data_IF_169110429241
#
_entry.id   IF_169110429241
#
_cell.length_a   1.000
_cell.length_b   1.000
_cell.length_c   1.000
_cell.angle_alpha   90.00
_cell.angle_beta   90.00
_cell.angle_gamma   90.00
#
_symmetry.space_group_name_H-M   'P 1'
#
loop_
_entity.id
_entity.type
_entity.pdbx_description
1 polymer ?
#
# COMPACT_ATOMS: atom_id res chain seq x y z
N UNK A 1 24.52 12.31 18.22
CA UNK A 1 23.85 12.54 19.53
C UNK A 1 22.28 11.32 18.89
N UNK A 2 22.89 10.09 20.45
CA UNK A 2 21.90 8.69 19.70
C UNK A 2 21.61 8.38 21.42
N UNK A 3 21.14 9.76 22.41
CA UNK A 3 21.87 9.23 23.54
C UNK A 3 19.88 9.42 23.86
N UNK A 4 18.70 10.25 23.43
CA UNK A 4 17.55 10.44 23.55
C UNK A 4 16.42 9.07 23.34
N UNK A 5 17.59 8.64 22.20
CA UNK A 5 16.27 7.39 21.74
C UNK A 5 16.66 6.09 23.04
N UNK A 6 17.66 5.92 23.38
CA UNK A 6 17.61 4.86 24.35
C UNK A 6 16.65 5.31 25.71
N UNK A 7 16.65 6.25 25.97
CA UNK A 7 15.75 6.46 27.07
C UNK A 7 14.24 6.23 27.13
N UNK A 8 13.82 6.50 25.85
CA UNK A 8 12.52 6.54 25.58
C UNK A 8 11.91 5.05 25.30
N UNK A 9 12.66 4.62 24.59
CA UNK A 9 12.76 3.09 24.64
C UNK A 9 12.45 2.40 25.81
N UNK A 10 13.40 2.44 26.78
CA UNK A 10 13.51 1.99 28.01
C UNK A 10 12.17 2.51 29.07
N UNK A 11 11.82 3.64 29.44
CA UNK A 11 10.76 4.58 29.55
C UNK A 11 9.28 3.92 29.47
N UNK A 12 8.82 3.40 27.87
CA UNK A 12 8.20 2.53 27.44
C UNK A 12 7.83 1.14 27.89
N UNK A 13 8.84 0.37 28.10
CA UNK A 13 9.22 -0.95 28.39
C UNK A 13 8.85 -0.72 29.95
N UNK A 14 9.47 -0.16 30.84
CA UNK A 14 9.39 0.26 32.20
C UNK A 14 7.51 0.24 32.10
N UNK A 15 7.14 1.40 31.22
CA UNK A 15 6.02 1.90 31.69
C UNK A 15 4.87 0.77 31.41
N UNK A 16 4.85 0.12 30.20
CA UNK A 16 4.32 -1.25 29.91
C UNK A 16 4.45 -2.68 30.77
N UNK A 17 5.55 -2.61 31.52
CA UNK A 17 5.70 -3.73 32.35
C UNK A 17 5.20 -3.49 33.91
N UNK A 18 4.95 -2.04 33.87
CA UNK A 18 4.10 -1.75 35.44
C UNK A 18 2.66 -1.83 35.41
N UNK A 19 1.96 -0.98 34.66
CA UNK A 19 0.67 -0.52 34.05
C UNK A 19 -0.25 -1.89 33.90
N UNK A 20 0.72 -3.11 32.89
CA UNK A 20 0.08 -4.18 32.37
C UNK A 20 -0.41 -5.27 33.81
N UNK A 21 0.52 -5.26 34.44
CA UNK A 21 0.08 -6.27 36.04
C UNK A 21 -0.02 -5.70 36.87
N UNK A 22 -0.27 -4.14 37.05
CA UNK A 22 -1.26 -3.24 37.80
C UNK A 22 -2.69 -3.38 37.43
N UNK A 23 -2.75 -2.91 36.39
CA UNK A 23 -4.13 -3.90 35.71
C UNK A 23 -4.98 -4.39 35.53
N UNK A 24 -4.24 -5.92 35.92
CA UNK A 24 -4.35 -7.15 35.98
C UNK A 24 -4.50 -6.96 37.04
N UNK A 25 -3.84 -6.54 38.11
CA UNK A 25 -4.41 -6.64 39.92
C UNK A 25 -5.90 -6.08 40.04
N UNK A 26 -5.68 -4.81 39.67
CA UNK A 26 -6.71 -4.24 40.03
C UNK A 26 -8.48 -4.75 39.41
N UNK A 27 -8.03 -5.01 37.96
CA UNK A 27 -9.53 -5.70 37.39
C UNK A 27 -9.80 -6.81 37.17
N UNK A 28 -9.17 -8.09 38.08
CA UNK A 28 -9.26 -9.61 38.50
C UNK A 28 -8.94 -10.21 37.33
N UNK A 29 -9.12 -12.23 37.60
CA UNK A 29 -8.78 -12.79 36.59
C UNK A 29 -10.49 -12.87 35.48
N UNK A 30 -11.05 -12.32 36.02
CA UNK A 30 -12.24 -12.18 35.23
C UNK A 30 -12.46 -11.71 33.72
N UNK A 31 -11.10 -10.64 33.45
CA UNK A 31 -11.26 -10.00 32.10
C UNK A 31 -10.57 -10.94 31.20
N UNK A 32 -9.87 -12.02 31.35
CA UNK A 32 -9.68 -12.99 30.09
C UNK A 32 -10.68 -13.42 29.26
N UNK A 33 -12.22 -14.13 29.81
CA UNK A 33 -12.96 -14.42 29.11
C UNK A 33 -13.50 -13.12 27.50
N UNK A 34 -13.34 -11.69 27.98
CA UNK A 34 -13.75 -10.72 27.20
C UNK A 34 -12.93 -10.52 26.24
N UNK A 35 -11.56 -11.14 26.42
CA UNK A 35 -10.04 -10.97 25.18
C UNK A 35 -10.22 -12.40 24.38
N UNK A 36 -10.56 -13.57 24.95
CA UNK A 36 -11.04 -14.62 24.30
C UNK A 36 -12.01 -14.47 23.16
N UNK A 37 -13.50 -13.93 24.23
CA UNK A 37 -14.08 -14.10 23.09
C UNK A 37 -14.10 -12.42 22.21
N UNK A 38 -13.27 -11.24 22.42
CA UNK A 38 -13.02 -10.76 21.23
C UNK A 38 -12.13 -11.52 19.90
N UNK A 39 -11.01 -12.17 20.55
CA UNK A 39 -10.01 -13.04 19.73
C UNK A 39 -11.18 -14.13 19.00
N UNK A 40 -12.16 -14.58 19.56
CA UNK A 40 -13.18 -15.48 18.68
C UNK A 40 -13.98 -14.76 17.60
N UNK A 41 -13.96 -13.66 18.01
CA UNK A 41 -15.16 -12.95 16.86
C UNK A 41 -14.16 -12.44 15.66
N UNK A 42 -12.97 -12.30 16.14
CA UNK A 42 -12.01 -11.97 15.08
C UNK A 42 -11.46 -12.78 13.91
N UNK A 43 -11.65 -13.98 14.84
CA UNK A 43 -11.25 -15.55 13.96
C UNK A 43 -12.80 -15.74 13.04
N UNK A 44 -14.22 -15.48 13.47
CA UNK A 44 -15.04 -16.00 12.31
C UNK A 44 -15.20 -14.98 11.42
N UNK A 45 -14.33 -13.71 11.73
CA UNK A 45 -14.88 -12.67 10.48
C UNK A 45 -13.58 -13.13 8.99
N UNK A 46 -12.91 -13.94 9.26
CA UNK A 46 -11.42 -14.67 8.47
C UNK A 46 -11.91 -16.12 7.33
N UNK A 47 -12.84 -16.17 7.58
CA UNK A 47 -13.36 -17.22 7.35
C UNK A 47 -14.40 -17.13 5.88
N UNK A 48 -14.72 -15.99 5.76
CA UNK A 48 -15.88 -15.70 4.34
C UNK A 48 -15.12 -15.22 3.56
N UNK A 49 -13.74 -15.42 2.80
CA UNK A 49 -13.33 -14.74 2.27
C UNK A 49 -12.02 -15.77 1.20
N UNK A 50 -13.31 -17.27 0.58
CA UNK A 50 -12.83 -18.03 -0.27
C UNK A 50 -13.67 -19.07 -0.41
N UNK A 51 -14.52 -18.44 -1.74
CA UNK A 51 -15.67 -18.92 -2.61
C UNK A 51 -16.35 -17.83 -3.46
N UNK A 52 -16.06 -17.60 -4.75
CA UNK A 52 -15.90 -18.31 -5.80
C UNK A 52 -15.27 -17.69 -7.08
N UNK A 53 -14.45 -18.55 -7.84
CA UNK A 53 -14.37 -18.10 -9.06
C UNK A 53 -14.91 -18.56 -10.15
N UNK A 54 -15.10 -18.18 -10.76
CA UNK A 54 -16.17 -19.11 -12.28
C UNK A 54 -15.09 -18.27 -13.01
N UNK A 55 -14.51 -20.07 -13.74
CA UNK A 55 -13.72 -20.10 -14.64
C UNK A 55 -14.51 -20.60 -16.61
N UNK A 56 -14.09 -19.99 -16.97
CA UNK A 56 -14.27 -20.88 -18.60
C UNK A 56 -14.92 -19.72 -20.08
N UNK A 57 -15.00 -20.18 -21.11
CA UNK A 57 -13.46 -20.26 -21.65
C UNK A 57 -13.94 -19.37 -23.33
N UNK A 58 -12.59 -19.35 -23.82
CA UNK A 58 -12.18 -19.51 -24.97
C UNK A 58 -13.08 -18.35 -26.35
N UNK A 59 -11.78 -17.93 -27.25
CA UNK A 59 -11.99 -17.87 -28.53
C UNK A 59 -12.57 -16.77 -29.42
N UNK A 60 -11.75 -15.65 -29.87
CA UNK A 60 -11.35 -15.38 -31.46
C UNK A 60 -12.69 -15.45 -32.39
N UNK A 61 -12.80 -14.19 -32.80
CA UNK A 61 -13.41 -14.01 -34.32
C UNK A 61 -12.45 -12.52 -34.55
N UNK A 62 -11.82 -12.72 -35.75
CA UNK A 62 -11.51 -11.47 -36.36
C UNK A 62 -12.88 -10.90 -37.53
N UNK A 63 -12.27 -9.06 -36.94
CA UNK A 63 -12.78 -8.68 -38.48
C UNK A 63 -12.48 -7.45 -38.26
N UNK A 64 -11.68 -6.23 -39.23
CA UNK A 64 -11.18 -5.57 -39.09
C UNK A 64 -12.00 -4.06 -39.73
N UNK A 65 -11.04 -3.12 -38.59
CA UNK A 65 -11.99 -1.80 -38.81
C UNK A 65 -11.26 -0.85 -40.11
N UNK A 66 -12.27 -0.26 -40.70
CA UNK A 66 -12.01 0.33 -41.77
C UNK A 66 -11.52 1.79 -40.87
N UNK A 67 -10.77 2.44 -40.71
CA UNK A 67 -10.28 3.47 -40.11
C UNK A 67 -10.45 4.97 -41.55
N UNK A 68 -11.13 5.63 -41.80
CA UNK A 68 -11.35 6.50 -42.81
C UNK A 68 -10.03 7.43 -42.58
N UNK A 69 -9.62 8.09 -43.87
CA UNK A 69 -8.57 9.25 -43.62
C UNK A 69 -9.11 10.49 -44.39
N UNK A 70 -9.61 11.32 -42.83
CA UNK A 70 -9.98 12.25 -43.09
C UNK A 70 -8.52 13.60 -42.27
N UNK A 71 -8.27 14.47 -42.79
CA UNK A 71 -7.08 15.13 -42.68
C UNK A 71 -7.49 16.15 -41.31
N UNK A 72 -6.67 16.73 -40.13
CA UNK A 72 -6.77 17.38 -39.72
C UNK A 72 -5.77 18.62 -39.73
N UNK A 73 -6.09 19.96 -39.69
CA UNK A 73 -5.61 21.08 -39.86
C UNK A 73 -5.03 21.95 -38.91
N UNK A 74 -4.23 22.62 -39.33
CA UNK A 74 -2.75 22.38 -39.00
C UNK A 74 -2.12 23.22 -37.71
N UNK A 75 -1.62 23.10 -36.74
CA UNK A 75 -0.89 23.16 -35.49
C UNK A 75 -0.49 24.57 -34.94
N UNK A 76 -1.73 24.95 -34.29
CA UNK A 76 -1.22 26.38 -33.90
C UNK A 76 -0.24 26.32 -33.42
N UNK A 77 0.87 27.23 -33.25
CA UNK A 77 2.16 27.63 -33.02
C UNK A 77 1.89 28.49 -31.90
N UNK A 78 1.71 27.43 -30.71
CA UNK A 78 2.21 28.27 -28.84
C UNK A 78 3.93 28.54 -28.87
N UNK A 79 3.56 29.63 -28.98
CA UNK A 79 5.08 30.20 -28.87
C UNK A 79 5.41 30.21 -27.68
N UNK A 80 6.46 29.61 -27.76
CA UNK A 80 7.24 29.79 -26.39
C UNK A 80 7.60 31.50 -26.29
N UNK A 81 6.69 31.53 -25.27
CA UNK A 81 6.61 32.66 -24.19
C UNK A 81 7.33 32.57 -23.29
N UNK A 82 9.11 32.59 -23.30
CA UNK A 82 9.88 33.17 -21.79
C UNK A 82 9.82 32.12 -20.80
N UNK A 83 10.75 31.85 -20.38
CA UNK A 83 11.25 30.90 -19.11
C UNK A 83 11.29 32.15 -18.24
N UNK A 84 10.33 32.15 -17.38
CA UNK A 84 10.57 33.07 -15.90
C UNK A 84 10.65 32.14 -15.16
N UNK A 85 12.33 31.72 -15.00
CA UNK A 85 12.87 31.21 -13.78
C UNK A 85 11.68 31.43 -12.69
N UNK A 86 12.13 29.67 -12.15
CA UNK A 86 11.83 29.07 -11.20
C UNK A 86 10.72 28.36 -12.00
N UNK A 87 11.28 27.21 -11.56
CA UNK A 87 9.90 25.54 -11.22
C UNK A 87 10.88 24.52 -10.70
N UNK A 88 11.26 24.87 -9.33
CA UNK A 88 11.55 23.40 -8.43
C UNK A 88 10.18 22.48 -8.33
N UNK A 89 10.41 21.37 -8.93
CA UNK A 89 9.29 20.00 -8.88
C UNK A 89 8.55 20.69 -7.53
N UNK A 90 7.26 20.63 -7.36
CA UNK A 90 6.66 20.79 -6.45
C UNK A 90 7.28 19.90 -4.71
N UNK A 91 7.18 19.90 -3.85
CA UNK A 91 7.53 19.66 -2.91
C UNK A 91 7.29 17.85 -2.64
N UNK A 92 8.34 17.23 -2.39
CA UNK A 92 8.12 15.91 -2.15
C UNK A 92 7.36 15.07 -3.61
N UNK A 93 7.87 15.96 -4.75
CA UNK A 93 7.22 14.98 -6.01
C UNK A 93 8.64 14.01 -6.43
N UNK A 94 9.31 14.68 -5.89
CA UNK A 94 10.77 14.37 -6.76
C UNK A 94 11.00 12.66 -6.10
N UNK A 95 10.80 12.92 -4.28
CA UNK A 95 10.56 11.59 -4.05
C UNK A 95 9.74 10.78 -4.01
N UNK A 96 8.16 11.04 -4.24
CA UNK A 96 7.00 10.52 -4.73
C UNK A 96 7.85 9.41 -5.95
N UNK A 97 8.00 10.35 -6.50
CA UNK A 97 8.37 9.17 -8.19
C UNK A 97 9.68 9.05 -8.04
N UNK A 98 10.84 9.07 -7.28
CA UNK A 98 12.08 7.92 -7.32
C UNK A 98 11.56 6.63 -6.16
N UNK A 99 10.72 7.08 -5.03
CA UNK A 99 10.21 5.68 -4.21
C UNK A 99 9.13 4.68 -4.76
N UNK A 100 8.31 5.83 -6.11
CA UNK A 100 7.67 4.52 -6.81
C UNK A 100 8.37 3.78 -7.87
N UNK A 101 9.06 4.05 -8.35
CA UNK A 101 10.37 3.70 -9.67
C UNK A 101 11.00 2.59 -8.80
N UNK A 102 11.64 2.83 -7.60
CA UNK A 102 12.61 2.09 -6.22
C UNK A 102 11.63 1.24 -5.46
N UNK A 103 10.06 1.01 -5.81
CA UNK A 103 9.06 -0.13 -4.86
C UNK A 103 9.43 -1.44 -5.50
N UNK A 104 10.00 -2.23 -6.34
CA UNK A 104 10.26 -3.88 -6.73
C UNK A 104 11.54 -3.57 -5.99
N UNK A 105 12.81 -3.11 -5.74
CA UNK A 105 14.02 -3.43 -5.29
C UNK A 105 13.18 -2.99 -3.53
N UNK A 106 12.93 -2.16 -3.41
CA UNK A 106 12.68 -1.38 -1.70
C UNK A 106 12.16 -2.59 -0.99
N UNK A 107 10.37 -2.95 -1.87
CA UNK A 107 9.69 -4.27 -0.99
C UNK A 107 10.58 -5.55 -1.16
N UNK A 108 11.06 -5.59 -2.27
CA UNK A 108 11.83 -7.08 -2.54
C UNK A 108 12.63 -7.37 -1.05
N UNK A 109 13.19 -6.29 -1.02
CA UNK A 109 14.36 -6.25 0.09
C UNK A 109 14.00 -6.35 1.94
N UNK A 110 12.55 -5.91 2.02
CA UNK A 110 11.81 -5.83 3.20
C UNK A 110 11.52 -7.29 3.23
N UNK A 111 10.67 -8.49 2.19
CA UNK A 111 10.83 -9.33 2.28
C UNK A 111 11.51 -10.34 2.40
N UNK A 112 12.75 -9.98 1.82
CA UNK A 112 14.33 -10.93 2.12
C UNK A 112 14.95 -11.10 3.35
N UNK A 113 14.41 -9.46 4.16
CA UNK A 113 14.90 -9.31 5.44
C UNK A 113 14.20 -10.42 6.19
N UNK A 114 12.61 -10.27 6.23
CA UNK A 114 11.86 -10.96 6.82
C UNK A 114 12.12 -12.43 6.60
N UNK A 115 12.33 -12.61 5.47
CA UNK A 115 12.57 -14.37 5.18
C UNK A 115 13.88 -14.69 5.75
N UNK A 116 15.22 -14.21 5.67
CA UNK A 116 16.04 -14.34 6.54
C UNK A 116 16.16 -14.57 7.93
N UNK A 117 15.43 -13.75 8.35
CA UNK A 117 14.99 -14.35 10.01
C UNK A 117 14.05 -15.22 10.00
N UNK A 118 13.21 -15.34 9.25
CA UNK A 118 12.17 -16.75 9.50
C UNK A 118 13.50 -17.79 9.04
N UNK A 119 14.57 -17.77 8.53
CA UNK A 119 15.17 -18.98 7.89
C UNK A 119 16.22 -19.31 8.99
N UNK A 120 16.48 -18.27 9.78
CA UNK A 120 17.24 -18.50 11.20
C UNK A 120 16.55 -19.01 12.65
N UNK A 121 15.20 -18.97 12.62
CA UNK A 121 14.64 -20.06 13.77
C UNK A 121 14.91 -20.89 14.12
N UNK A 122 14.74 -21.23 15.60
CA UNK A 122 15.05 -22.49 16.01
C UNK A 122 14.26 -23.66 15.17
N UNK A 123 14.95 -25.28 15.26
CA UNK A 123 13.66 -26.19 14.99
C UNK A 123 12.39 -26.51 15.16
N UNK A 124 12.53 -26.18 15.89
CA UNK A 124 11.32 -26.14 16.99
C UNK A 124 9.94 -25.10 16.43
N UNK A 125 10.50 -23.68 16.46
CA UNK A 125 9.53 -22.52 15.73
C UNK A 125 9.60 -22.68 14.72
N UNK A 126 10.15 -22.97 13.93
CA UNK A 126 10.14 -23.56 12.35
C UNK A 126 8.97 -24.54 12.05
N UNK A 127 9.20 -25.76 12.73
CA UNK A 127 8.02 -26.73 12.68
C UNK A 127 7.06 -25.87 13.02
N UNK A 128 6.58 -25.16 14.53
CA UNK A 128 5.46 -24.73 14.63
C UNK A 128 5.29 -23.59 13.20
N UNK A 129 6.38 -22.65 12.98
CA UNK A 129 5.28 -21.86 11.55
C UNK A 129 4.98 -22.98 10.23
N UNK A 130 5.66 -23.67 10.73
CA UNK A 130 5.46 -24.78 9.05
C UNK A 130 3.96 -25.46 8.82
N UNK A 131 3.17 -25.93 10.63
CA UNK A 131 1.95 -26.44 10.97
C UNK A 131 1.46 -25.26 10.12
N UNK A 132 1.42 -23.83 10.84
CA UNK A 132 0.82 -22.80 10.45
C UNK A 132 0.70 -22.68 8.82
N UNK A 133 1.28 -22.90 7.78
CA UNK A 133 1.65 -22.93 6.97
C UNK A 133 2.36 -21.59 6.27
N UNK A 134 3.01 -20.80 7.25
CA UNK A 134 3.67 -19.24 7.13
C UNK A 134 4.90 -19.14 6.13
N UNK A 135 5.68 -20.25 5.07
CA UNK A 135 6.07 -19.96 4.35
C UNK A 135 5.14 -19.73 3.09
N UNK A 136 4.24 -19.80 3.11
CA UNK A 136 2.89 -19.63 2.22
C UNK A 136 3.00 -18.07 2.05
N UNK A 137 3.23 -17.55 2.87
CA UNK A 137 2.98 -15.95 3.23
C UNK A 137 4.05 -15.21 2.39
N UNK A 138 5.24 -15.72 2.26
CA UNK A 138 6.41 -15.36 1.78
C UNK A 138 6.37 -15.39 0.19
N UNK A 139 5.63 -16.99 -0.67
CA UNK A 139 5.54 -16.60 -1.90
C UNK A 139 4.69 -15.84 -2.25
N UNK A 140 3.00 -15.47 -1.43
CA UNK A 140 2.12 -14.77 -2.18
C UNK A 140 2.82 -13.38 -1.85
N UNK A 141 3.63 -12.29 -0.95
CA UNK A 141 4.29 -11.22 -0.77
C UNK A 141 5.03 -11.02 -2.01
N UNK A 142 5.87 -12.01 -2.40
CA UNK A 142 6.42 -11.91 -3.85
C UNK A 142 5.25 -11.51 -4.89
N UNK A 143 4.64 -12.67 -5.11
CA UNK A 143 3.58 -12.26 -6.01
C UNK A 143 2.72 -11.08 -5.88
N UNK A 144 2.31 -10.23 -4.75
CA UNK A 144 1.84 -9.13 -4.45
C UNK A 144 2.84 -7.89 -5.26
N UNK A 145 4.36 -8.02 -4.47
CA UNK A 145 4.93 -7.10 -5.17
C UNK A 145 5.14 -6.96 -6.64
N UNK A 146 5.01 -8.31 -7.51
CA UNK A 146 5.21 -8.31 -8.59
C UNK A 146 3.99 -7.60 -9.65
N UNK A 147 3.13 -8.43 -8.77
CA UNK A 147 1.56 -7.01 -9.41
C UNK A 147 1.58 -5.66 -9.62
N UNK A 148 2.32 -5.25 -7.99
CA UNK A 148 2.24 -4.01 -7.96
C UNK A 148 3.42 -3.17 -8.11
N UNK A 149 4.64 -3.71 -9.02
CA UNK A 149 5.73 -3.30 -9.32
C UNK A 149 5.03 -2.86 -10.81
N UNK A 150 4.36 -3.28 -11.58
CA UNK A 150 3.66 -2.70 -12.97
C UNK A 150 2.54 -1.94 -12.59
N UNK A 151 2.18 -1.45 -11.52
CA UNK A 151 1.48 -0.67 -10.96
C UNK A 151 2.30 0.59 -10.72
N UNK A 152 3.57 0.48 -10.24
CA UNK A 152 4.29 1.45 -9.13
C UNK A 152 4.87 1.87 -10.58
N UNK A 153 5.53 1.16 -11.27
CA UNK A 153 6.17 1.75 -12.61
C UNK A 153 5.56 3.03 -13.32
N UNK A 154 3.60 2.33 -13.73
CA UNK A 154 3.42 3.25 -14.53
C UNK A 154 2.61 4.58 -13.75
N UNK A 155 2.62 4.67 -12.51
CA UNK A 155 2.27 5.55 -11.75
C UNK A 155 3.38 6.49 -11.92
N UNK A 156 4.94 5.98 -11.54
CA UNK A 156 6.04 6.95 -11.95
C UNK A 156 6.14 7.29 -13.14
N UNK A 157 5.38 6.70 -14.24
CA UNK A 157 5.85 7.11 -15.74
C UNK A 157 5.11 8.27 -16.12
N UNK A 158 4.01 8.11 -15.90
CA UNK A 158 2.80 9.33 -15.70
C UNK A 158 3.12 10.24 -15.11
N UNK A 159 3.89 10.18 -13.64
CA UNK A 159 4.80 11.70 -12.77
C UNK A 159 5.49 11.89 -13.91
N UNK A 160 6.64 11.56 -14.09
CA UNK A 160 7.52 11.75 -15.27
C UNK A 160 7.10 12.73 -16.47
N UNK A 161 6.49 12.40 -17.39
CA UNK A 161 5.30 12.47 -18.72
C UNK A 161 5.04 13.89 -18.19
N UNK A 162 4.15 13.75 -16.89
CA UNK A 162 2.83 15.03 -16.32
C UNK A 162 3.81 15.86 -16.05
N UNK A 163 4.97 15.90 -15.48
CA UNK A 163 5.77 16.84 -14.63
C UNK A 163 7.16 17.04 -15.48
N UNK A 164 6.98 16.58 -16.80
CA UNK A 164 8.43 16.89 -17.56
C UNK A 164 9.96 16.40 -17.20
N UNK A 165 9.49 15.71 -16.43
CA UNK A 165 11.44 15.49 -15.74
C UNK A 165 12.01 14.70 -16.28
N UNK A 166 12.39 14.32 -17.65
CA UNK A 166 12.89 13.12 -18.49
C UNK A 166 12.80 12.23 -17.77
N UNK A 167 14.17 11.18 -18.32
CA UNK A 167 14.52 10.12 -17.43
C UNK A 167 15.81 10.10 -16.91
N UNK A 168 16.28 11.64 -16.22
CA UNK A 168 17.46 11.34 -15.78
C UNK A 168 16.74 11.48 -14.42
N UNK A 169 18.03 11.05 -13.66
CA UNK A 169 17.71 11.02 -11.74
C UNK A 169 17.09 12.85 -11.72
N UNK A 170 15.86 12.87 -10.47
CA UNK A 170 15.46 14.15 -10.16
C UNK A 170 16.55 14.26 -9.00
N UNK A 171 16.59 15.34 -8.98
CA UNK A 171 17.70 16.04 -7.97
C UNK A 171 17.27 16.12 -6.62
N UNK A 172 17.44 14.73 -5.93
CA UNK A 172 16.54 14.30 -4.95
C UNK A 172 18.00 13.65 -3.81
N UNK A 173 18.62 14.09 -2.96
CA UNK A 173 19.24 12.93 -2.16
C UNK A 173 19.08 12.00 -1.04
N UNK A 174 17.88 12.06 -1.22
CA UNK A 174 16.85 11.54 -0.22
C UNK A 174 16.87 9.74 -0.63
N UNK A 175 16.54 9.01 -0.08
CA UNK A 175 16.44 7.36 -0.28
C UNK A 175 14.92 7.28 -0.54
N UNK A 176 14.25 6.05 -1.73
CA UNK A 176 13.61 5.72 -1.33
C UNK A 176 12.91 5.20 -0.52
N UNK A 177 11.63 5.73 -0.34
CA UNK A 177 10.63 4.86 0.75
C UNK A 177 9.65 3.99 0.62
N UNK A 178 9.65 2.69 1.01
CA UNK A 178 8.45 1.85 0.87
C UNK A 178 6.98 2.36 1.08
N UNK A 179 7.04 2.94 2.64
CA UNK A 179 5.90 4.08 3.24
C UNK A 179 5.15 4.73 2.28
N UNK A 180 5.89 5.18 1.56
CA UNK A 180 5.21 6.26 1.07
C UNK A 180 4.48 6.00 -0.54
N UNK A 181 4.85 4.32 -1.16
CA UNK A 181 3.76 3.60 -2.12
C UNK A 181 3.06 2.28 -1.04
N UNK A 182 2.92 2.34 0.12
CA UNK A 182 1.98 1.53 0.66
C UNK A 182 1.04 2.22 1.72
N UNK A 183 1.70 3.75 1.63
CA UNK A 183 -0.08 4.51 1.65
C UNK A 183 -0.56 5.01 0.75
N UNK A 184 -0.52 5.46 -0.93
CA UNK A 184 -0.60 5.80 -2.14
C UNK A 184 -1.75 4.29 -2.42
N UNK A 185 -0.75 3.12 -1.94
CA UNK A 185 -1.96 2.10 -2.56
C UNK A 185 -2.95 1.39 -1.79
N UNK A 186 -3.30 1.81 -0.49
CA UNK A 186 -4.17 1.93 0.38
C UNK A 186 -4.84 2.91 0.41
N UNK A 187 -4.87 3.92 -0.21
CA UNK A 187 -5.78 5.39 -0.67
C UNK A 187 -6.18 4.50 -1.41
N UNK A 188 -5.41 4.00 -2.93
CA UNK A 188 -6.62 3.55 -4.02
C UNK A 188 -7.19 2.19 -3.57
N UNK A 189 -6.34 0.91 -3.10
CA UNK A 189 -7.75 0.48 -2.07
C UNK A 189 -8.90 1.07 -1.67
N UNK A 190 -8.63 1.63 -0.45
CA UNK A 190 -9.54 2.52 -0.42
C UNK A 190 -11.01 3.14 -0.75
N UNK A 191 -10.12 3.64 -1.87
CA UNK A 191 -11.12 4.81 -2.38
C UNK A 191 -11.51 4.46 -3.61
N UNK A 192 -11.17 3.10 -4.36
CA UNK A 192 -11.08 3.18 -5.88
C UNK A 192 -11.85 1.11 -5.71
N UNK A 193 -11.69 0.98 -4.82
CA UNK A 193 -11.50 -0.73 -4.74
C UNK A 193 -13.16 -0.50 -3.98
N UNK A 194 -14.01 -2.44 -4.54
CA UNK A 194 -15.13 -2.48 -4.27
C UNK A 194 -15.36 -2.79 -3.03
N UNK A 195 -13.79 -3.47 -1.93
CA UNK A 195 -13.74 -3.87 -0.55
C UNK A 195 -13.87 -2.54 0.36
N UNK A 196 -13.02 -1.07 -0.54
CA UNK A 196 -13.50 0.11 -0.02
C UNK A 196 -14.95 0.57 0.31
N UNK A 197 -15.71 0.06 0.11
CA UNK A 197 -16.69 0.83 -0.42
C UNK A 197 -17.43 1.07 1.21
N UNK A 198 -17.21 0.07 1.78
CA UNK A 198 -17.90 0.28 3.62
C UNK A 198 -17.17 1.10 3.99
N UNK A 199 -15.77 0.88 4.25
CA UNK A 199 -15.45 2.70 4.60
C UNK A 199 -15.68 3.62 4.14
N UNK A 200 -15.50 3.87 3.19
CA UNK A 200 -16.29 4.96 2.13
C UNK A 200 -17.92 5.60 2.65
N UNK A 201 -18.69 4.52 2.55
CA UNK A 201 -20.11 4.83 3.03
C UNK A 201 -20.06 5.42 4.46
N UNK A 202 -18.92 5.00 5.26
CA UNK A 202 -19.01 5.60 6.83
C UNK A 202 -18.26 6.49 7.09
N UNK A 203 -17.27 7.19 5.77
CA UNK A 203 -16.52 8.79 5.87
C UNK A 203 -17.48 9.55 5.34
N UNK A 204 -17.88 9.13 3.94
CA UNK A 204 -18.26 10.10 3.49
C UNK A 204 -20.18 10.42 3.04
N UNK A 205 -20.95 9.81 3.80
CA UNK A 205 -22.15 9.46 3.78
C UNK A 205 -22.45 10.79 4.72
N UNK A 206 -21.49 11.36 5.50
CA UNK A 206 -21.91 12.18 6.37
C UNK A 206 -21.75 13.56 5.88
N UNK A 207 -21.13 13.47 4.89
CA UNK A 207 -20.28 14.94 4.06
C UNK A 207 -20.56 15.51 2.69
N UNK A 208 -21.60 14.49 2.17
CA UNK A 208 -22.43 14.65 0.87
C UNK A 208 -23.94 14.94 1.60
N UNK A 209 -24.19 15.97 1.36
CA UNK A 209 -26.07 16.64 1.93
C UNK A 209 -26.29 15.47 1.01
N UNK A 210 -27.32 14.32 1.21
CA UNK A 210 -28.56 14.14 0.87
C UNK A 210 -29.17 14.74 0.02
N UNK A 211 -29.18 14.97 -1.96
CA UNK A 211 -29.75 16.15 -2.56
C UNK A 211 -30.71 15.77 -2.10
N UNK A 212 -31.31 16.38 -1.66
CA UNK A 212 -33.22 16.18 -1.48
C UNK A 212 -33.60 16.24 -2.64
N UNK A 213 -34.38 15.13 -3.32
CA UNK A 213 -34.93 14.75 -4.71
C UNK A 213 -36.39 15.34 -4.22
N UNK A 214 -36.34 16.68 -4.56
CA UNK A 214 -37.75 17.31 -4.56
C UNK A 214 -37.95 17.16 -5.83
N UNK A 215 -38.98 16.05 -5.48
CA UNK A 215 -39.54 16.45 -7.38
C UNK A 215 -41.43 17.25 -6.87
#
# INVERSE_FOLDING_TARGET
>A
MTRTSTYLTRFFTLFICLIIPLYFAFRGPTSFSNIASLLSTLSQHNITFTSSLPTSPSSISKAPAKISNEPTPPIGTFKAKQQTQYSSLPDGLAHCINSFEQYPSVASQIIQRKHTRFSKQTPSQKALSHQLNYPSHFSKARQGIEKNTQLSRLIAQIGRETYHTGPHSLDYDGDAEYGVVDEAFGHLSRDWSTQGAEERNAVFKTVTPTRATTT
#
